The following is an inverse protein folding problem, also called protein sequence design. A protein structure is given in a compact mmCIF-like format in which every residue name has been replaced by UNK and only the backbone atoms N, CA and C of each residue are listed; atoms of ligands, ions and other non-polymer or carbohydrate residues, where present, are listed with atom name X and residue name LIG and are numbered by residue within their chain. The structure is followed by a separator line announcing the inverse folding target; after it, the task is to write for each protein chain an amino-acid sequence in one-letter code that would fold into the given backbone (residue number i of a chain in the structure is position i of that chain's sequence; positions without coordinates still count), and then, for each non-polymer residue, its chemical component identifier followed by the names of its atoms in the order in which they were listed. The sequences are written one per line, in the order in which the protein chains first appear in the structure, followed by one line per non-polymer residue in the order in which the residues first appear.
data_IF_293339607436
#
_entry.id   IF_293339607436
#
_cell.length_a   1.000
_cell.length_b   1.000
_cell.length_c   1.000
_cell.angle_alpha   90.00
_cell.angle_beta   90.00
_cell.angle_gamma   90.00
#
_symmetry.space_group_name_H-M   'P 1'
#
loop_
_entity.id
_entity.type
_entity.pdbx_description
1 polymer ?
#
# COMPACT_ATOMS: atom_id res chain seq x y z
N UNK A 1 8.42 26.86 2.54
CA UNK A 1 8.12 25.59 3.01
C UNK A 1 8.63 25.03 1.65
N UNK A 2 8.83 24.77 0.72
CA UNK A 2 9.59 24.21 -0.84
C UNK A 2 10.78 23.89 -0.30
N UNK A 3 11.57 25.38 0.24
CA UNK A 3 13.03 24.59 0.55
C UNK A 3 13.23 23.58 1.05
N UNK A 4 12.41 23.29 1.85
CA UNK A 4 12.73 22.69 3.17
C UNK A 4 12.45 21.19 2.54
N UNK A 5 11.20 20.86 2.04
CA UNK A 5 10.66 19.67 1.65
C UNK A 5 12.04 19.30 0.33
N UNK A 6 12.24 20.39 -0.09
CA UNK A 6 13.51 19.91 -1.56
C UNK A 6 14.98 19.63 -0.73
N UNK A 7 14.96 20.27 0.53
CA UNK A 7 16.16 19.80 1.35
C UNK A 7 15.81 17.97 2.26
N UNK A 8 14.97 17.68 2.72
CA UNK A 8 14.47 16.80 2.59
C UNK A 8 14.56 15.68 1.66
N UNK A 9 13.86 16.14 0.52
CA UNK A 9 14.13 14.54 -0.52
C UNK A 9 15.56 14.19 -0.67
N UNK A 10 16.25 15.68 -0.75
CA UNK A 10 17.64 15.02 -1.47
C UNK A 10 18.53 14.46 -0.24
N UNK A 11 17.99 14.49 0.81
CA UNK A 11 19.39 14.29 2.36
C UNK A 11 18.62 12.51 1.85
N UNK A 12 17.56 12.26 2.13
CA UNK A 12 17.14 10.96 1.59
C UNK A 12 17.34 10.54 0.43
N UNK A 13 17.61 10.86 -0.47
CA UNK A 13 17.95 9.86 -1.79
C UNK A 13 19.38 10.22 -1.22
N UNK A 14 20.20 11.00 -1.11
CA UNK A 14 21.51 11.16 -0.21
C UNK A 14 22.35 9.71 0.73
N UNK A 15 21.12 9.41 1.73
CA UNK A 15 20.78 8.57 2.76
C UNK A 15 20.41 7.15 2.04
N UNK A 16 19.81 7.40 1.35
CA UNK A 16 19.18 6.08 0.40
C UNK A 16 19.64 4.63 0.72
N UNK A 17 21.14 4.34 0.87
CA UNK A 17 21.41 2.83 0.94
C UNK A 17 21.29 2.78 2.56
N UNK A 18 21.57 3.77 3.54
CA UNK A 18 21.28 3.79 5.25
C UNK A 18 19.79 3.25 5.27
N UNK A 19 18.65 4.16 5.32
CA UNK A 19 17.49 3.85 4.94
C UNK A 19 16.69 2.54 4.52
N UNK A 20 17.64 2.20 3.43
CA UNK A 20 17.08 0.96 2.61
C UNK A 20 17.70 -0.64 3.44
N UNK A 21 18.69 -0.22 4.18
CA UNK A 21 19.25 -1.47 5.03
C UNK A 21 18.57 -1.54 6.47
N UNK A 22 18.03 -0.06 6.37
CA UNK A 22 17.57 -0.32 7.88
C UNK A 22 15.74 -0.81 7.55
N UNK A 23 15.27 -0.48 6.62
CA UNK A 23 14.36 -1.07 6.15
C UNK A 23 13.79 -2.41 6.50
N UNK A 24 14.89 -2.82 5.79
CA UNK A 24 15.37 -4.57 5.59
C UNK A 24 15.58 -5.41 6.83
N UNK A 25 16.16 -4.72 7.41
CA UNK A 25 16.31 -5.24 8.88
C UNK A 25 15.30 -5.12 9.63
N UNK A 26 14.28 -4.19 10.03
CA UNK A 26 13.53 -3.49 10.85
C UNK A 26 12.32 -4.50 10.21
N UNK A 27 11.62 -4.29 9.30
CA UNK A 27 10.62 -4.94 8.62
C UNK A 27 10.63 -6.64 7.74
N UNK A 28 12.12 -6.87 7.75
CA UNK A 28 11.99 -8.40 7.03
C UNK A 28 11.77 -8.25 5.56
N UNK A 29 11.82 -7.11 4.70
CA UNK A 29 11.49 -6.99 3.65
C UNK A 29 12.88 -7.05 2.66
N UNK A 30 12.89 -7.59 1.76
CA UNK A 30 14.07 -8.04 0.77
C UNK A 30 14.67 -7.11 0.31
N UNK A 31 16.34 -6.63 0.70
CA UNK A 31 17.06 -5.48 0.41
C UNK A 31 17.12 -4.88 -0.91
N UNK A 32 16.32 -5.10 -1.93
CA UNK A 32 16.55 -5.36 -3.02
C UNK A 32 14.87 -4.45 -3.72
N UNK A 33 14.34 -4.44 -2.95
CA UNK A 33 12.81 -3.97 -2.66
C UNK A 33 12.83 -2.44 -2.16
N UNK A 34 13.49 -2.56 -0.92
CA UNK A 34 13.87 -1.07 -0.19
C UNK A 34 14.51 -0.59 -0.63
N UNK A 35 15.79 -1.01 -1.67
CA UNK A 35 16.76 -0.14 -2.20
C UNK A 35 15.94 0.54 -3.54
N UNK A 36 15.59 -0.37 -4.53
CA UNK A 36 14.54 0.09 -5.96
C UNK A 36 13.63 0.20 -5.84
N UNK A 37 12.74 0.34 -4.48
CA UNK A 37 11.15 0.87 -4.66
C UNK A 37 11.17 2.00 -3.76
N UNK A 38 11.37 1.60 -2.48
CA UNK A 38 10.41 2.26 -1.32
C UNK A 38 11.42 3.54 -1.31
N UNK A 39 12.88 3.60 -0.89
CA UNK A 39 13.28 4.48 -0.14
C UNK A 39 13.45 5.48 -1.52
N UNK A 40 13.74 5.21 -3.28
CA UNK A 40 13.33 6.15 -3.97
C UNK A 40 11.53 6.69 -4.13
N UNK A 41 11.26 6.06 -4.20
CA UNK A 41 9.60 6.42 -3.83
C UNK A 41 9.34 7.53 -3.02
N UNK A 42 10.21 7.06 -2.00
CA UNK A 42 9.68 8.00 -0.64
C UNK A 42 10.18 9.56 -0.88
N UNK A 43 11.70 9.58 -1.39
CA UNK A 43 12.36 10.66 -2.16
C UNK A 43 11.39 11.45 -2.66
N UNK A 44 10.85 10.49 -4.06
CA UNK A 44 10.03 11.44 -5.02
C UNK A 44 8.52 11.64 -4.54
N UNK A 45 8.13 11.29 -3.67
CA UNK A 45 7.01 11.96 -2.96
C UNK A 45 7.51 13.38 -2.21
N UNK A 46 8.65 13.61 -1.56
CA UNK A 46 9.02 15.14 -1.53
C UNK A 46 9.28 15.97 -2.25
N UNK A 47 9.62 15.51 -3.51
CA UNK A 47 10.30 16.14 -4.40
C UNK A 47 9.04 16.83 -4.88
N UNK A 48 7.82 15.78 -5.11
CA UNK A 48 7.12 16.27 -6.00
C UNK A 48 6.26 17.13 -5.22
N UNK A 49 5.90 16.67 -4.12
CA UNK A 49 4.95 17.87 -3.25
C UNK A 49 5.85 18.84 -2.42
N UNK A 50 6.89 19.25 -2.97
CA UNK A 50 7.88 20.13 -2.49
C UNK A 50 7.57 21.32 -3.62
N UNK A 51 7.04 21.10 -4.76
CA UNK A 51 6.90 21.36 -6.04
C UNK A 51 5.00 22.53 -6.13
N UNK A 52 4.81 21.87 -5.09
CA UNK A 52 3.25 22.44 -4.86
C UNK A 52 3.33 23.23 -3.57
N UNK A 53 4.47 23.50 -2.87
CA UNK A 53 4.58 24.38 -1.53
C UNK A 53 3.82 25.65 -1.93
N UNK A 54 4.22 26.16 -3.13
CA UNK A 54 4.65 27.74 -3.82
C UNK A 54 3.44 27.91 -4.57
N UNK A 55 2.89 26.66 -5.12
CA UNK A 55 1.65 26.32 -6.06
C UNK A 55 0.05 26.25 -5.89
N UNK A 56 -0.21 26.36 -4.49
CA UNK A 56 -1.26 25.74 -4.08
C UNK A 56 -2.72 26.07 -4.31
N UNK A 57 -2.46 27.94 -4.89
CA UNK A 57 -3.37 28.56 -5.61
C UNK A 57 -3.85 28.05 -6.94
N UNK A 58 -2.94 27.36 -7.98
CA UNK A 58 -3.31 26.58 -9.18
C UNK A 58 -3.86 25.46 -8.46
N UNK A 59 -3.53 24.11 -7.51
CA UNK A 59 -4.19 23.81 -7.25
C UNK A 59 -5.72 23.76 -7.01
N UNK A 60 -6.52 25.25 -6.43
CA UNK A 60 -7.34 24.98 -5.56
C UNK A 60 -8.04 26.74 -6.67
N UNK A 61 -8.27 26.45 -8.12
CA UNK A 61 -8.66 27.73 -8.17
C UNK A 61 -9.75 28.14 -8.45
N UNK A 62 -10.33 29.11 -7.84
CA UNK A 62 -11.16 30.34 -7.18
C UNK A 62 -11.70 29.64 -5.29
N UNK A 63 -10.54 29.39 -4.80
CA UNK A 63 -10.49 29.05 -3.58
C UNK A 63 -9.24 29.55 -2.81
N UNK A 64 -9.46 30.14 -1.34
CA UNK A 64 -7.92 30.23 -0.76
C UNK A 64 -7.62 29.17 0.13
N UNK A 65 -6.32 28.24 -0.26
CA UNK A 65 -6.60 27.10 0.62
C UNK A 65 -5.53 27.33 1.64
N UNK A 66 -6.03 27.15 3.07
CA UNK A 66 -4.99 27.06 4.11
C UNK A 66 -4.63 26.28 4.64
N UNK A 67 -4.44 26.04 5.34
CA UNK A 67 -3.12 24.81 6.91
C UNK A 67 -4.72 24.29 6.91
N UNK A 68 -4.68 22.86 6.93
CA UNK A 68 -5.93 22.20 8.04
C UNK A 68 -5.69 22.51 9.93
N UNK A 69 -4.27 22.63 9.82
CA UNK A 69 -3.77 22.62 10.85
C UNK A 69 -2.37 21.64 11.92
N UNK A 70 -2.82 20.82 12.67
CA UNK A 70 -2.43 19.90 13.66
C UNK A 70 -2.75 18.83 12.86
N UNK A 71 -1.88 18.27 12.19
CA UNK A 71 -2.32 16.44 11.82
C UNK A 71 -1.48 15.88 12.50
N UNK A 72 -2.70 14.70 13.14
CA UNK A 72 -1.74 13.09 13.41
C UNK A 72 -2.08 11.97 12.03
N UNK A 73 -0.97 11.44 12.26
CA UNK A 73 -0.69 10.62 11.04
C UNK A 73 -0.11 9.27 11.94
N UNK A 74 -0.75 8.15 11.63
CA UNK A 74 -0.79 6.55 12.09
C UNK A 74 -0.25 5.82 11.11
N UNK A 75 1.05 5.64 10.74
CA UNK A 75 1.99 4.67 9.83
C UNK A 75 1.51 2.98 9.96
N UNK A 76 1.41 1.92 8.80
CA UNK A 76 1.65 0.64 8.93
C UNK A 76 2.75 0.31 8.89
N UNK A 77 3.43 -1.06 9.22
CA UNK A 77 4.30 -1.57 9.37
C UNK A 77 5.11 -1.86 8.17
N UNK A 78 4.52 -2.41 7.16
CA UNK A 78 4.72 -2.74 5.81
C UNK A 78 5.72 -1.86 4.84
N UNK A 79 5.52 -0.84 4.85
CA UNK A 79 6.60 0.79 3.85
C UNK A 79 6.43 1.52 4.81
N UNK A 80 7.11 1.50 6.07
CA UNK A 80 7.53 2.71 7.44
C UNK A 80 7.20 3.98 6.45
N UNK A 81 8.86 4.26 5.69
CA UNK A 81 9.59 5.60 5.22
C UNK A 81 8.26 6.06 4.23
N UNK A 82 8.48 5.20 2.97
CA UNK A 82 7.24 5.34 2.30
C UNK A 82 5.63 5.84 2.74
N UNK A 83 5.20 5.19 3.55
CA UNK A 83 4.32 5.68 4.02
C UNK A 83 4.31 7.09 5.03
N UNK A 84 5.46 7.20 5.69
CA UNK A 84 5.30 8.61 6.35
C UNK A 84 5.60 9.68 5.53
N UNK A 85 6.37 9.68 4.29
CA UNK A 85 6.48 10.32 3.18
C UNK A 85 5.26 10.40 2.38
N UNK A 86 4.54 9.82 2.53
CA UNK A 86 3.28 10.19 1.65
C UNK A 86 1.93 11.00 2.83
N UNK A 87 1.76 10.89 3.89
CA UNK A 87 1.47 12.25 4.80
C UNK A 87 2.37 13.02 5.06
N UNK A 88 3.51 13.12 5.45
CA UNK A 88 4.47 14.12 5.61
C UNK A 88 4.60 15.10 4.72
N UNK A 89 4.96 14.62 3.06
CA UNK A 89 4.99 15.46 2.36
C UNK A 89 3.92 16.45 1.28
N UNK A 90 2.53 16.22 1.90
CA UNK A 90 1.46 16.97 1.16
C UNK A 90 1.14 18.00 2.38
N UNK A 91 0.90 17.24 3.79
CA UNK A 91 0.90 18.24 5.28
C UNK A 91 2.06 19.31 5.17
N UNK A 92 3.21 18.64 5.29
CA UNK A 92 4.05 20.35 5.34
C UNK A 92 4.19 21.33 3.72
N UNK A 93 3.66 20.21 2.45
CA UNK A 93 3.79 21.56 1.24
C UNK A 93 2.21 22.31 1.69
N UNK A 94 1.38 21.67 2.51
CA UNK A 94 0.37 22.60 2.61
C UNK A 94 -0.10 23.48 4.27
N UNK A 95 1.46 23.32 4.75
CA UNK A 95 1.56 24.31 5.91
C UNK A 95 1.42 23.78 6.87
N UNK A 96 0.72 22.65 7.41
CA UNK A 96 0.50 21.49 8.65
C UNK A 96 1.69 21.51 9.93
N UNK A 97 1.39 20.73 10.59
CA UNK A 97 2.26 20.64 11.41
C UNK A 97 1.81 18.98 11.76
N UNK A 98 2.49 17.97 11.85
CA UNK A 98 2.08 16.87 12.29
C UNK A 98 3.02 16.08 13.23
N UNK A 99 1.96 15.00 13.93
CA UNK A 99 2.56 14.16 14.56
C UNK A 99 2.30 13.00 14.34
N UNK A 100 3.63 12.12 13.78
CA UNK A 100 3.17 11.03 13.35
C UNK A 100 3.82 10.00 14.74
N UNK A 101 2.67 8.76 14.53
CA UNK A 101 3.08 7.40 14.95
C UNK A 101 3.44 6.19 14.26
N UNK A 102 4.56 6.13 14.19
CA UNK A 102 4.91 4.87 13.26
C UNK A 102 4.92 3.48 13.73
N UNK A 103 4.35 2.08 13.01
CA UNK A 103 4.26 1.51 14.16
C UNK A 103 4.91 0.52 14.78
N UNK A 104 4.86 0.23 15.82
CA UNK A 104 5.85 -0.60 17.15
C UNK A 104 6.76 -1.56 16.64
N UNK A 105 6.26 -2.03 15.58
CA UNK A 105 7.80 -3.30 14.89
C UNK A 105 8.60 -2.80 14.17
N UNK A 106 7.91 -1.29 13.15
CA UNK A 106 8.80 -0.80 12.45
C UNK A 106 9.28 0.31 12.60
N UNK A 107 9.37 0.75 13.85
CA UNK A 107 9.69 2.35 14.06
C UNK A 107 11.30 2.90 13.45
N UNK A 108 12.09 2.27 13.08
CA UNK A 108 13.47 2.64 13.11
C UNK A 108 13.28 3.63 11.58
N UNK A 109 13.00 3.44 10.98
CA UNK A 109 13.24 4.07 9.85
C UNK A 109 12.43 6.02 9.65
N UNK A 110 11.38 5.91 10.92
CA UNK A 110 10.79 7.34 11.24
C UNK A 110 11.57 7.71 11.74
N UNK A 111 12.45 7.18 13.08
CA UNK A 111 13.55 7.71 14.03
C UNK A 111 14.44 8.25 13.15
N UNK A 112 15.39 7.57 12.13
CA UNK A 112 16.15 8.39 11.25
C UNK A 112 16.13 8.97 10.31
N UNK A 113 14.27 9.40 10.00
CA UNK A 113 13.97 10.62 9.24
C UNK A 113 13.43 11.59 10.15
N UNK A 114 13.75 10.95 11.85
CA UNK A 114 13.98 12.60 12.51
C UNK A 114 15.26 13.12 12.45
N UNK A 115 16.58 12.46 12.03
CA UNK A 115 17.71 13.47 11.66
C UNK A 115 17.68 13.97 10.38
N UNK A 116 16.95 13.57 9.64
CA UNK A 116 17.28 14.11 8.17
C UNK A 116 16.66 15.26 8.09
N UNK A 117 15.10 15.10 8.69
CA UNK A 117 14.49 16.43 9.45
C UNK A 117 15.33 17.74 9.55
N UNK A 118 16.30 17.95 10.71
CA UNK A 118 17.13 18.10 11.50
C UNK A 118 17.94 18.77 10.61
N UNK A 119 18.85 17.72 9.89
CA UNK A 119 19.87 18.35 8.97
C UNK A 119 19.14 18.95 7.58
N UNK A 120 17.68 18.78 7.35
CA UNK A 120 17.13 19.83 6.51
C UNK A 120 16.69 21.23 6.89
N UNK A 121 16.94 21.39 8.20
CA UNK A 121 16.53 22.47 9.49
C UNK A 121 15.61 22.91 9.06
N UNK A 122 14.54 22.08 9.33
CA UNK A 122 13.12 22.16 9.30
C UNK A 122 12.78 22.88 10.67
N UNK A 123 11.91 23.75 11.14
CA UNK A 123 11.65 24.15 12.58
C UNK A 123 11.19 23.15 13.35
N UNK A 124 11.59 23.47 14.58
CA UNK A 124 11.05 22.34 15.92
C UNK A 124 9.86 22.83 16.12
N UNK A 125 9.47 21.58 15.87
CA UNK A 125 7.67 21.58 16.27
C UNK A 125 6.89 21.02 15.30
N UNK A 126 7.70 21.54 14.13
CA UNK A 126 6.45 21.23 12.16
C UNK A 126 6.54 19.84 12.31
N UNK A 127 6.92 18.82 12.85
CA UNK A 127 7.60 17.20 12.49
C UNK A 127 7.73 16.86 14.27
N UNK A 128 6.41 16.01 14.60
CA UNK A 128 6.59 15.22 15.64
C UNK A 128 7.04 13.65 15.71
N UNK A 129 8.03 12.84 16.30
CA UNK A 129 8.11 11.78 15.77
C UNK A 129 7.47 11.05 17.18
N UNK A 130 6.25 10.40 17.60
CA UNK A 130 6.12 9.08 18.82
C UNK A 130 6.08 8.01 18.93
N UNK A 131 7.32 7.19 19.31
CA UNK A 131 6.97 5.86 19.27
C UNK A 131 6.16 5.38 20.25
N UNK A 132 5.50 3.86 20.12
CA UNK A 132 5.06 3.65 20.95
C UNK A 132 3.93 2.32 20.35
N UNK A 133 2.92 1.48 21.02
CA UNK A 133 2.22 1.03 20.86
C UNK A 133 0.70 0.94 20.31
N UNK A 134 -0.36 0.26 20.97
CA UNK A 134 -2.01 0.70 20.55
C UNK A 134 -2.69 1.50 21.41
N UNK A 135 -1.99 1.92 22.76
CA UNK A 135 -1.94 2.93 23.46
C UNK A 135 -1.74 4.92 22.92
N UNK A 136 -0.20 4.00 22.78
CA UNK A 136 -0.01 6.28 22.55
C UNK A 136 -0.74 6.25 20.70
N UNK A 137 -1.52 5.13 19.86
CA UNK A 137 -2.02 5.35 18.62
C UNK A 137 -3.88 5.65 18.93
N UNK A 138 -4.28 5.57 20.13
CA UNK A 138 -5.65 5.68 20.30
C UNK A 138 -5.64 6.96 21.09
N UNK A 139 -4.45 7.56 22.34
CA UNK A 139 -4.20 8.78 22.72
C UNK A 139 -4.29 9.23 21.76
N UNK A 140 -3.81 9.12 20.69
CA UNK A 140 -3.63 10.12 19.38
C UNK A 140 -4.82 10.72 18.52
N UNK A 141 -5.73 9.53 18.90
CA UNK A 141 -6.86 9.38 17.75
C UNK A 141 -7.58 9.89 18.81
N UNK A 142 -8.14 9.85 20.14
CA UNK A 142 -8.40 10.74 20.89
C UNK A 142 -8.14 12.67 21.30
N UNK A 143 -7.25 12.69 20.70
CA UNK A 143 -6.58 14.03 21.23
C UNK A 143 -7.38 15.13 20.71
N UNK A 144 -7.88 15.61 21.59
CA UNK A 144 -8.80 17.19 21.16
C UNK A 144 -8.42 18.38 20.23
N UNK A 145 -6.69 17.97 20.12
CA UNK A 145 -6.18 19.17 19.92
C UNK A 145 -5.52 18.88 18.34
N UNK A 146 -6.33 17.90 17.96
CA UNK A 146 -6.05 17.29 16.19
C UNK A 146 -7.04 18.03 15.32
N UNK A 147 -6.52 18.99 14.39
CA UNK A 147 -7.69 19.18 13.23
C UNK A 147 -7.92 18.08 11.97
N UNK A 148 -6.73 17.21 11.80
CA UNK A 148 -6.75 16.30 10.57
C UNK A 148 -6.38 15.07 11.31
N UNK A 149 -7.03 13.57 10.61
CA UNK A 149 -6.05 12.49 11.43
C UNK A 149 -6.04 11.64 9.99
N UNK A 150 -4.54 10.70 9.94
CA UNK A 150 -4.78 10.53 8.56
C UNK A 150 -3.99 8.91 9.15
N UNK A 151 -4.49 8.22 8.99
CA UNK A 151 -4.70 6.46 8.84
C UNK A 151 -4.13 5.70 7.70
N UNK A 152 -3.50 5.03 7.83
CA UNK A 152 -2.99 3.63 7.40
C UNK A 152 -2.49 2.24 7.97
N UNK A 153 -4.00 1.54 7.66
CA UNK A 153 -3.70 0.39 8.56
C UNK A 153 -4.35 -0.59 8.32
N UNK A 154 -4.87 -1.79 9.03
CA UNK A 154 -5.97 -2.44 9.23
C UNK A 154 -7.70 -2.21 9.15
N UNK A 155 -8.32 -2.84 8.07
CA UNK A 155 -9.65 -2.17 8.30
C UNK A 155 -10.38 -2.17 9.45
N UNK A 156 -9.99 -3.42 10.39
CA UNK A 156 -10.71 -3.07 11.81
C UNK A 156 -10.41 -2.17 12.66
N UNK A 157 -9.20 -1.80 12.70
CA UNK A 157 -8.04 -0.06 13.21
C UNK A 157 -9.18 1.11 12.76
N UNK A 158 -9.20 1.15 11.32
CA UNK A 158 -9.64 1.89 10.48
C UNK A 158 -11.09 2.51 10.85
N UNK A 159 -12.28 1.22 10.66
CA UNK A 159 -13.31 1.30 11.33
C UNK A 159 -13.54 2.06 12.79
N UNK A 160 -12.64 1.49 13.50
CA UNK A 160 -12.87 1.63 15.29
C UNK A 160 -12.40 3.15 15.40
N UNK A 161 -11.63 3.13 14.44
CA UNK A 161 -10.78 5.06 14.46
C UNK A 161 -12.31 5.93 13.91
N UNK A 162 -12.67 5.84 12.75
CA UNK A 162 -14.15 5.92 12.31
C UNK A 162 -15.40 6.28 13.06
N UNK A 163 -15.44 5.14 13.99
CA UNK A 163 -16.10 5.62 15.27
C UNK A 163 -16.48 6.39 16.60
N UNK A 164 -15.11 6.14 16.35
CA UNK A 164 -14.53 7.46 17.61
C UNK A 164 -14.72 8.58 17.21
N UNK A 165 -14.33 9.09 16.16
CA UNK A 165 -14.12 10.34 15.71
C UNK A 165 -15.98 11.27 15.05
N UNK A 166 -16.54 10.04 15.08
CA UNK A 166 -18.10 10.22 14.59
C UNK A 166 -18.38 11.83 14.99
N UNK A 167 -19.11 12.63 14.46
CA UNK A 167 -19.43 13.88 15.00
C UNK A 167 -18.76 14.99 15.53
N UNK A 168 -17.13 14.43 15.58
CA UNK A 168 -16.09 15.72 15.74
C UNK A 168 -15.65 16.12 14.61
N UNK A 169 -15.20 17.72 14.49
CA UNK A 169 -14.71 18.24 13.14
C UNK A 169 -13.10 18.27 12.87
N UNK A 170 -12.79 16.85 13.04
CA UNK A 170 -11.98 16.17 12.39
C UNK A 170 -11.90 15.72 11.23
N UNK A 171 -11.11 16.19 10.28
CA UNK A 171 -11.02 15.64 9.26
C UNK A 171 -10.35 14.20 9.29
N UNK A 172 -10.65 13.45 8.69
CA UNK A 172 -10.51 11.96 8.19
C UNK A 172 -9.81 11.65 7.27
N UNK A 173 -8.68 10.52 7.03
CA UNK A 173 -8.50 10.19 5.41
C UNK A 173 -7.98 8.58 6.34
N UNK A 174 -8.82 7.51 5.26
CA UNK A 174 -8.31 6.43 5.87
C UNK A 174 -7.68 5.30 4.44
N UNK A 175 -6.81 5.18 4.64
CA UNK A 175 -5.59 3.61 3.94
C UNK A 175 -6.04 2.73 4.92
N UNK A 176 -7.26 1.68 3.91
CA UNK A 176 -6.95 0.15 4.58
C UNK A 176 -6.54 -0.52 3.70
N UNK A 177 -7.12 -2.06 4.20
CA UNK A 177 -6.99 -3.22 3.50
C UNK A 177 -7.66 -3.51 2.06
N UNK A 178 -7.07 -4.45 1.08
CA UNK A 178 -7.76 -5.11 0.12
C UNK A 178 -7.48 -6.30 -0.28
N UNK A 179 -8.81 -6.35 -1.23
CA UNK A 179 -8.00 -8.09 -1.78
C UNK A 179 -8.63 -7.67 -3.46
N UNK A 180 -7.44 -7.08 -3.60
CA UNK A 180 -7.44 -6.88 -5.08
C UNK A 180 -7.43 -7.83 -6.50
N UNK A 181 -8.48 -7.63 -7.33
CA UNK A 181 -8.24 -8.64 -8.17
C UNK A 181 -7.80 -8.35 -9.41
N UNK A 182 -6.87 -9.45 -9.87
CA UNK A 182 -6.00 -9.36 -11.23
C UNK A 182 -6.06 -10.09 -12.01
N UNK A 183 -6.49 -9.47 -13.28
CA UNK A 183 -8.19 -9.94 -14.35
C UNK A 183 -7.08 -10.17 -15.82
N UNK A 184 -7.03 -11.49 -16.02
CA UNK A 184 -5.97 -12.16 -17.08
C UNK A 184 -7.05 -12.96 -18.29
N UNK A 185 -6.90 -12.16 -19.29
CA UNK A 185 -7.32 -12.56 -20.93
C UNK A 185 -6.94 -13.02 -21.37
N UNK A 186 -7.43 -13.71 -22.34
CA UNK A 186 -6.95 -15.29 -23.36
C UNK A 186 -6.08 -14.34 -24.19
N UNK A 187 -6.32 -13.03 -24.79
CA UNK A 187 -4.87 -12.67 -25.14
C UNK A 187 -4.03 -11.82 -24.62
N UNK A 188 -3.57 -11.87 -23.74
CA UNK A 188 -2.99 -11.37 -22.82
C UNK A 188 -1.31 -11.95 -22.93
N UNK A 189 -0.18 -10.90 -23.26
CA UNK A 189 0.64 -11.37 -23.27
C UNK A 189 1.68 -11.96 -21.62
N UNK A 190 1.09 -13.36 -21.88
CA UNK A 190 0.98 -14.09 -21.06
C UNK A 190 2.51 -14.27 -19.98
N UNK A 191 3.48 -14.35 -20.84
CA UNK A 191 5.24 -14.53 -20.01
C UNK A 191 5.01 -13.49 -18.89
N UNK A 192 4.55 -11.82 -19.72
CA UNK A 192 4.54 -10.78 -18.62
C UNK A 192 3.65 -10.82 -17.96
N UNK A 193 2.41 -11.06 -17.91
CA UNK A 193 1.56 -11.12 -17.34
C UNK A 193 1.91 -12.04 -16.04
N UNK A 194 2.22 -12.85 -15.86
CA UNK A 194 3.34 -13.95 -15.11
C UNK A 194 3.99 -12.85 -13.90
N UNK A 195 4.87 -12.42 -14.20
CA UNK A 195 5.96 -11.65 -14.05
C UNK A 195 4.90 -10.48 -13.46
N UNK A 196 4.34 -10.01 -14.16
CA UNK A 196 3.77 -8.73 -13.26
C UNK A 196 2.88 -9.57 -12.19
N UNK A 197 2.10 -10.44 -12.01
CA UNK A 197 1.29 -11.31 -11.61
C UNK A 197 2.48 -11.84 -10.19
N UNK A 198 3.51 -12.28 -10.48
CA UNK A 198 4.15 -12.69 -9.02
C UNK A 198 4.64 -11.17 -8.67
N UNK A 199 4.59 -10.22 -9.46
CA UNK A 199 5.57 -8.61 -8.55
C UNK A 199 4.14 -8.30 -8.34
N UNK A 200 3.01 -8.60 -8.41
CA UNK A 200 1.69 -7.85 -7.49
C UNK A 200 1.34 -9.08 -6.41
N UNK A 201 1.75 -10.05 -5.98
CA UNK A 201 1.24 -10.82 -5.02
C UNK A 201 2.39 -11.07 -3.79
N UNK A 202 3.94 -11.13 -4.36
CA UNK A 202 5.01 -11.97 -3.56
C UNK A 202 6.24 -10.65 -3.51
N UNK A 203 6.26 -9.44 -3.87
CA UNK A 203 6.78 -8.56 -3.24
C UNK A 203 6.46 -8.42 -1.97
N UNK A 204 7.03 -8.18 -1.45
CA UNK A 204 7.23 -7.27 -0.23
C UNK A 204 6.71 -8.68 0.76
N UNK A 205 6.43 -10.34 0.49
CA UNK A 205 6.15 -11.29 0.86
C UNK A 205 4.47 -11.22 1.35
N UNK A 206 3.95 -10.68 0.05
CA UNK A 206 2.68 -10.38 0.01
C UNK A 206 1.84 -9.38 1.27
N UNK A 207 3.23 -8.43 1.85
CA UNK A 207 2.94 -7.17 2.63
C UNK A 207 2.34 -6.05 2.14
N UNK A 208 1.20 -5.98 0.87
CA UNK A 208 0.70 -4.99 0.41
C UNK A 208 -0.30 -4.86 0.36
N UNK A 209 -1.19 -3.82 0.68
CA UNK A 209 -2.74 -3.80 0.73
C UNK A 209 -3.41 -3.73 -0.12
N UNK A 210 -2.69 -2.87 -1.70
CA UNK A 210 -3.44 -3.58 -3.18
C UNK A 210 -2.67 -4.43 -3.99
N UNK A 211 -2.04 -5.35 -3.44
CA UNK A 211 -1.87 -6.85 -3.88
C UNK A 211 -2.95 -7.43 -4.71
N UNK A 212 -2.39 -7.60 -5.89
CA UNK A 212 -3.09 -8.64 -6.92
C UNK A 212 -3.41 -10.21 -6.51
N UNK A 213 -3.98 -10.29 -5.03
CA UNK A 213 -4.08 -11.62 -4.24
C UNK A 213 -5.41 -12.65 -4.69
N UNK A 214 -5.86 -11.97 -5.49
CA UNK A 214 -7.01 -12.53 -6.24
C UNK A 214 -6.99 -12.58 -7.63
N UNK A 215 -6.50 -13.88 -8.37
CA UNK A 215 -6.34 -13.88 -9.96
C UNK A 215 -7.25 -14.34 -10.56
N UNK A 216 -8.05 -13.54 -11.49
CA UNK A 216 -9.46 -13.97 -12.37
C UNK A 216 -8.82 -14.30 -14.09
N UNK A 217 -8.44 -15.70 -14.07
CA UNK A 217 -8.27 -15.73 -15.60
C UNK A 217 -9.19 -16.51 -15.88
N UNK A 218 -9.30 -15.85 -17.58
CA UNK A 218 -9.93 -16.30 -18.14
C UNK A 218 -9.98 -17.76 -19.26
N UNK A 219 -10.94 -18.66 -18.63
CA UNK A 219 -10.87 -19.97 -18.66
C UNK A 219 -9.98 -20.96 -19.43
N UNK A 220 -10.28 -20.52 -20.94
CA UNK A 220 -8.97 -20.90 -22.00
C UNK A 220 -8.10 -20.80 -21.81
N UNK A 221 -7.14 -19.69 -21.13
CA UNK A 221 -5.52 -19.82 -20.75
C UNK A 221 -5.59 -20.22 -19.02
N UNK A 222 -6.25 -20.61 -18.41
CA UNK A 222 -6.08 -20.84 -16.80
C UNK A 222 -5.15 -21.62 -16.43
N UNK A 223 -5.29 -22.91 -17.23
CA UNK A 223 -3.81 -24.10 -16.82
C UNK A 223 -2.16 -23.69 -17.21
N UNK A 224 -2.67 -22.65 -18.86
CA UNK A 224 -1.38 -22.38 -19.38
C UNK A 224 -0.72 -21.43 -18.00
N UNK A 225 -1.99 -20.70 -17.14
CA UNK A 225 -0.94 -19.53 -16.94
C UNK A 225 -0.51 -20.07 -15.35
N UNK A 226 -1.79 -20.84 -14.86
CA UNK A 226 -1.08 -22.02 -13.83
C UNK A 226 -0.10 -22.57 -13.48
N UNK A 227 0.40 -23.26 -14.97
CA UNK A 227 1.40 -24.12 -14.91
C UNK A 227 2.64 -23.19 -14.68
N UNK A 228 2.41 -22.20 -15.79
CA UNK A 228 3.67 -21.03 -15.88
C UNK A 228 3.58 -20.32 -14.24
N UNK A 229 2.87 -19.80 -13.38
CA UNK A 229 3.26 -19.39 -12.26
C UNK A 229 3.87 -20.74 -11.17
N UNK A 230 3.28 -21.69 -11.39
CA UNK A 230 4.15 -22.88 -10.32
C UNK A 230 5.27 -23.33 -10.64
N UNK A 231 5.71 -22.90 -12.18
CA UNK A 231 6.96 -23.29 -12.56
C UNK A 231 7.54 -21.59 -11.84
N UNK A 232 7.53 -20.55 -11.89
CA UNK A 232 8.21 -19.36 -11.49
C UNK A 232 8.04 -19.48 -9.73
N UNK A 233 7.12 -20.01 -9.44
CA UNK A 233 7.15 -19.91 -7.85
C UNK A 233 8.42 -20.86 -7.43
N UNK A 234 8.61 -21.88 -7.80
CA UNK A 234 9.78 -22.52 -7.83
C UNK A 234 11.05 -22.22 -8.03
N UNK A 235 11.08 -20.96 -8.72
CA UNK A 235 12.23 -20.06 -8.44
C UNK A 235 12.50 -19.40 -7.54
N UNK A 236 11.62 -18.53 -6.76
CA UNK A 236 11.54 -18.27 -5.63
C UNK A 236 12.23 -18.26 -4.49
N UNK A 237 13.18 -17.46 -4.09
CA UNK A 237 14.06 -18.13 -2.94
C UNK A 237 13.36 -17.21 -1.71
N UNK A 238 13.53 -17.74 -0.65
CA UNK A 238 12.80 -17.47 0.60
C UNK A 238 14.18 -17.29 1.43
N UNK A 239 14.38 -16.40 2.21
CA UNK A 239 15.04 -16.19 3.39
C UNK A 239 15.62 -14.91 3.68
N UNK A 240 16.83 -14.61 4.26
CA UNK A 240 17.51 -13.39 4.75
C UNK A 240 17.28 -12.19 3.93
N UNK A 241 16.81 -10.79 4.44
CA UNK A 241 16.31 -10.20 3.59
C UNK A 241 17.39 -9.30 3.29
N UNK A 242 18.50 -9.25 3.98
CA UNK A 242 20.04 -8.50 3.37
C UNK A 242 20.09 -9.59 2.10
N UNK A 243 20.06 -10.48 1.54
CA UNK A 243 20.95 -11.28 0.65
C UNK A 243 19.94 -10.64 -0.59
N UNK A 244 20.73 -9.75 -1.67
CA UNK A 244 20.09 -9.65 -2.41
C UNK A 244 19.67 -10.44 -3.70
N UNK A 245 19.95 -11.92 -3.73
CA UNK A 245 19.36 -13.03 -4.52
C UNK A 245 17.91 -13.16 -3.06
N UNK A 246 17.57 -12.79 -2.21
CA UNK A 246 16.33 -13.32 -1.73
C UNK A 246 15.10 -12.76 -2.34
N UNK A 247 14.03 -13.37 -2.63
CA UNK A 247 13.00 -12.51 -3.24
C UNK A 247 11.76 -12.40 -2.04
N UNK A 248 11.46 -13.61 -1.36
CA UNK A 248 10.93 -13.31 -0.37
C UNK A 248 11.66 -13.26 0.88
N UNK A 249 11.49 -12.07 2.05
CA UNK A 249 11.81 -11.89 3.21
C UNK A 249 11.05 -12.34 4.21
N UNK A 250 11.56 -11.92 5.99
CA UNK A 250 10.56 -12.58 7.16
C UNK A 250 9.19 -12.23 6.99
N UNK A 251 8.35 -12.64 7.11
CA UNK A 251 7.41 -12.09 7.83
C UNK A 251 7.44 -11.28 9.34
N UNK A 252 6.65 -10.43 9.32
CA UNK A 252 6.61 -8.97 9.91
C UNK A 252 6.57 -9.52 11.78
N UNK A 253 5.75 -10.39 12.43
CA UNK A 253 5.47 -10.84 13.24
C UNK A 253 5.18 -12.12 13.27
N UNK A 254 5.07 -13.05 14.53
CA UNK A 254 4.42 -14.04 14.43
C UNK A 254 2.75 -14.40 14.58
N UNK A 255 2.20 -13.24 14.68
CA UNK A 255 0.89 -13.07 14.65
C UNK A 255 0.45 -12.60 13.74
N UNK A 256 1.05 -12.26 12.71
CA UNK A 256 1.21 -12.43 11.06
C UNK A 256 1.19 -13.00 10.80
N UNK A 257 2.16 -14.64 11.05
CA UNK A 257 2.58 -15.53 10.63
C UNK A 257 1.43 -16.61 10.77
N UNK A 258 1.04 -16.37 12.02
CA UNK A 258 -0.49 -16.85 12.42
C UNK A 258 -1.19 -17.17 11.73
N UNK A 259 -2.27 -15.28 11.47
CA UNK A 259 -3.16 -15.42 10.74
C UNK A 259 -2.95 -15.80 9.29
N UNK A 260 -1.40 -15.44 8.54
CA UNK A 260 -1.11 -16.01 7.17
C UNK A 260 -1.78 -17.60 7.19
N UNK A 261 -1.21 -18.52 8.52
CA UNK A 261 -1.37 -19.87 8.49
C UNK A 261 -2.49 -20.13 8.71
N UNK A 262 -3.41 -19.60 9.47
CA UNK A 262 -5.07 -20.32 10.06
C UNK A 262 -5.86 -19.61 8.93
N UNK A 263 -5.17 -18.41 7.70
CA UNK A 263 -6.29 -18.75 6.48
C UNK A 263 -5.98 -19.44 5.00
N UNK A 264 -4.81 -20.07 5.27
CA UNK A 264 -3.90 -21.10 4.22
C UNK A 264 -4.60 -22.48 4.78
N UNK A 265 -4.87 -22.87 6.21
CA UNK A 265 -5.67 -24.15 6.47
C UNK A 265 -6.80 -23.89 6.15
N UNK A 266 -7.94 -22.68 6.41
CA UNK A 266 -8.95 -22.57 6.08
C UNK A 266 -9.73 -22.32 4.46
N UNK A 267 -8.70 -22.29 3.65
CA UNK A 267 -8.57 -22.50 2.03
C UNK A 267 -8.85 -24.17 2.19
N UNK A 268 -7.89 -24.90 2.59
CA UNK A 268 -7.70 -26.01 2.12
C UNK A 268 -8.86 -26.74 3.04
N UNK A 269 -9.52 -26.61 4.08
CA UNK A 269 -10.57 -27.24 4.83
C UNK A 269 -11.77 -26.88 3.60
N UNK A 270 -11.89 -25.80 3.32
CA UNK A 270 -13.06 -25.21 2.24
C UNK A 270 -12.93 -26.22 0.93
N UNK A 271 -11.86 -27.01 0.60
CA UNK A 271 -11.86 -27.52 -0.44
C UNK A 271 -11.35 -26.87 -1.92
N UNK A 272 -10.17 -25.94 -1.71
CA UNK A 272 -9.24 -25.23 -2.48
C UNK A 272 -8.13 -25.74 -2.10
N UNK A 273 -7.71 -26.14 -3.83
CA UNK A 273 -6.24 -26.77 -3.73
C UNK A 273 -5.16 -26.16 -3.95
N UNK A 274 -4.01 -26.23 -2.70
CA UNK A 274 -3.11 -25.46 -2.21
C UNK A 274 -1.37 -26.42 -3.00
N UNK A 275 -1.02 -25.52 -3.87
CA UNK A 275 0.40 -25.25 -4.43
C UNK A 275 1.04 -24.98 -3.24
N UNK A 276 2.13 -25.21 -2.91
CA UNK A 276 3.79 -24.93 -2.41
C UNK A 276 5.12 -25.49 -3.23
N UNK A 277 5.79 -24.50 -3.46
CA UNK A 277 6.98 -25.33 -3.92
C UNK A 277 7.94 -26.03 -2.96
N UNK A 278 8.39 -27.02 -3.36
CA UNK A 278 9.52 -27.42 -2.62
C UNK A 278 10.80 -26.67 -2.55
N UNK A 279 10.73 -25.23 -1.36
CA UNK A 279 11.70 -24.55 -0.73
C UNK A 279 12.00 -24.94 0.77
N UNK A 280 13.53 -24.72 0.80
CA UNK A 280 13.83 -24.71 2.17
C UNK A 280 13.42 -23.27 2.87
N UNK A 281 13.08 -23.27 3.59
CA UNK A 281 12.92 -21.98 4.81
C UNK A 281 14.25 -22.27 6.16
N UNK A 282 14.04 -20.46 6.34
CA UNK A 282 14.90 -20.49 7.37
C UNK A 282 14.78 -21.56 8.79
N UNK A 283 15.74 -21.53 9.13
CA UNK A 283 15.46 -22.47 10.56
C UNK A 283 15.11 -21.40 11.90
N UNK A 284 15.29 -20.17 12.07
CA UNK A 284 14.83 -18.93 12.50
C UNK A 284 14.39 -18.26 11.90
N UNK A 285 13.49 -17.10 12.51
CA UNK A 285 12.72 -15.99 12.37
C UNK A 285 11.28 -16.56 11.78
N UNK A 286 10.41 -15.39 11.12
CA UNK A 286 9.34 -15.76 10.82
C UNK A 286 9.20 -16.10 9.26
N UNK A 287 9.37 -16.93 8.70
CA UNK A 287 9.26 -17.20 7.01
C UNK A 287 7.48 -18.18 6.64
N UNK A 288 7.24 -17.54 5.54
CA UNK A 288 6.30 -18.25 5.00
C UNK A 288 6.32 -18.74 3.59
N UNK A 289 6.22 -19.79 2.86
CA UNK A 289 6.21 -20.47 1.78
C UNK A 289 5.35 -19.52 0.61
N UNK A 290 5.83 -19.31 -0.50
CA UNK A 290 5.31 -18.61 -1.14
C UNK A 290 3.93 -19.52 -1.72
N UNK A 291 2.51 -19.24 -1.70
CA UNK A 291 1.86 -20.13 -2.51
C UNK A 291 0.36 -20.10 -3.28
N UNK A 292 -0.24 -20.52 -4.12
CA UNK A 292 -0.79 -20.31 -4.62
C UNK A 292 -2.31 -21.61 -4.63
N UNK A 293 -3.42 -21.02 -4.82
CA UNK A 293 -4.37 -21.92 -4.55
C UNK A 293 -5.37 -22.13 -5.85
N UNK A 294 -5.73 -23.51 -6.03
CA UNK A 294 -6.27 -23.48 -7.30
C UNK A 294 -8.19 -23.80 -6.63
N UNK A 295 -8.72 -24.28 -7.53
CA UNK A 295 -10.50 -24.45 -7.36
C UNK A 295 -11.01 -23.87 -6.57
N UNK A 296 -10.31 -22.23 -6.47
CA UNK A 296 -11.36 -21.27 -5.46
C UNK A 296 -12.41 -20.72 -6.17
N UNK A 297 -13.75 -21.37 -4.78
CA UNK A 297 -14.68 -20.27 -5.14
C UNK A 297 -15.07 -18.92 -4.51
N UNK A 298 -15.55 -18.29 -5.30
CA UNK A 298 -15.63 -16.69 -4.42
C UNK A 298 -16.53 -16.35 -3.20
N UNK A 299 -16.93 -17.81 -2.71
CA UNK A 299 -16.89 -17.89 -1.11
C UNK A 299 -16.36 -18.14 -0.12
N UNK A 300 -15.21 -18.95 -0.95
CA UNK A 300 -13.81 -19.05 0.14
C UNK A 300 -13.45 -18.09 0.79
N UNK A 301 -12.93 -18.30 2.48
CA UNK A 301 -12.49 -17.18 2.95
C UNK A 301 -11.08 -16.16 2.26
N UNK A 302 -10.19 -17.54 1.59
CA UNK A 302 -9.15 -17.15 0.82
C UNK A 302 -9.52 -16.17 -0.23
N UNK A 303 -10.56 -16.37 -0.35
CA UNK A 303 -11.50 -15.35 -1.60
C UNK A 303 -11.85 -13.89 -1.43
N UNK A 304 -12.21 -13.57 0.05
CA UNK A 304 -12.94 -12.97 0.98
C UNK A 304 -11.92 -11.40 1.81
N UNK A 305 -11.44 -12.37 2.64
CA UNK A 305 -10.90 -11.76 3.68
C UNK A 305 -9.37 -11.80 3.43
N UNK A 306 -8.69 -10.45 3.45
CA UNK A 306 -7.08 -10.21 3.47
C UNK A 306 -6.25 -11.09 4.39
N UNK A 307 -5.70 -11.96 3.34
CA UNK A 307 -4.46 -12.54 4.25
C UNK A 307 -3.25 -11.59 4.79
N UNK A 308 -2.97 -10.88 3.41
CA UNK A 308 -1.64 -10.44 3.79
C UNK A 308 -0.35 -10.97 3.96
N UNK A 309 -0.06 -11.61 2.70
CA UNK A 309 0.91 -12.58 3.04
C UNK A 309 0.95 -13.20 1.52
N UNK A 310 2.09 -14.02 1.28
CA UNK A 310 2.22 -14.38 0.12
C UNK A 310 1.47 -15.81 -0.35
N UNK A 311 0.10 -15.34 -0.62
CA UNK A 311 -0.70 -16.53 -1.33
C UNK A 311 -1.62 -15.78 -2.25
N UNK A 312 -1.84 -16.46 -3.34
CA UNK A 312 -1.99 -16.21 -4.66
C UNK A 312 -3.55 -16.83 -4.62
N UNK A 313 -5.21 -16.45 -4.56
CA UNK A 313 -6.43 -17.40 -5.01
C UNK A 313 -6.49 -17.30 -6.68
N UNK A 314 -6.90 -18.21 -7.22
CA UNK A 314 -6.87 -18.60 -8.51
C UNK A 314 -8.74 -18.61 -8.32
N UNK A 315 -9.20 -17.68 -9.40
CA UNK A 315 -10.35 -18.12 -9.80
C UNK A 315 -11.09 -18.00 -11.23
N UNK A 316 -11.70 -18.55 -12.13
CA UNK A 316 -11.67 -18.56 -13.29
C UNK A 316 -13.37 -17.69 -14.12
N UNK A 317 -12.93 -17.00 -15.56
CA UNK A 317 -14.01 -16.57 -15.59
C UNK A 317 -14.34 -17.08 -17.12
N UNK A 318 -15.46 -16.71 -17.90
CA UNK A 318 -15.37 -17.08 -19.17
C UNK A 318 -15.88 -15.64 -19.73
N UNK A 319 -16.73 -14.81 -19.17
CA UNK A 319 -16.96 -13.27 -20.15
C UNK A 319 -16.30 -12.13 -19.43
N UNK A 320 -16.16 -11.06 -20.23
CA UNK A 320 -15.74 -9.60 -19.16
C UNK A 320 -16.67 -9.52 -18.37
N UNK A 321 -18.03 -9.47 -18.55
CA UNK A 321 -18.92 -8.81 -17.20
C UNK A 321 -18.83 -9.65 -16.33
N UNK A 322 -18.71 -11.33 -16.36
CA UNK A 322 -18.34 -12.00 -15.43
C UNK A 322 -17.29 -11.68 -14.50
N UNK A 323 -16.03 -11.86 -15.34
CA UNK A 323 -14.83 -11.13 -14.49
C UNK A 323 -15.44 -9.69 -13.82
N UNK A 324 -16.04 -8.75 -14.26
CA UNK A 324 -16.23 -7.73 -13.30
C UNK A 324 -17.33 -7.78 -12.35
N UNK A 325 -18.09 -8.93 -12.51
CA UNK A 325 -18.98 -9.21 -11.37
C UNK A 325 -17.86 -9.58 -10.01
N UNK A 326 -17.54 -10.75 -10.37
CA UNK A 326 -16.24 -11.29 -9.80
C UNK A 326 -14.75 -10.59 -8.85
N UNK A 327 -14.27 -9.56 -9.72
CA UNK A 327 -13.41 -8.60 -9.23
C UNK A 327 -13.93 -7.64 -8.25
N UNK A 328 -15.72 -7.17 -8.55
CA UNK A 328 -16.25 -6.23 -7.53
C UNK A 328 -17.06 -7.32 -6.41
N UNK A 329 -17.05 -8.40 -6.08
CA UNK A 329 -17.89 -9.08 -5.25
C UNK A 329 -16.65 -9.28 -4.07
N UNK A 330 -16.40 -8.17 -3.30
CA UNK A 330 -15.68 -7.81 -2.34
C UNK A 330 -16.10 -7.00 -1.35
N UNK A 331 -15.64 -6.54 -0.28
CA UNK A 331 -15.73 -5.80 0.48
C UNK A 331 -15.16 -4.53 0.07
N UNK A 332 -13.83 -4.73 -0.17
CA UNK A 332 -13.16 -3.93 -0.49
C UNK A 332 -13.20 -3.25 -1.72
N UNK A 333 -12.07 -2.13 -2.53
CA UNK A 333 -12.15 -1.38 -3.81
C UNK A 333 -10.72 -0.56 -3.45
N UNK A 334 -9.36 -1.32 -3.32
CA UNK A 334 -8.23 -0.42 -3.65
C UNK A 334 -7.42 -0.60 -4.27
N UNK A 335 -7.78 -1.53 -5.02
CA UNK A 335 -7.03 -1.68 -6.43
C UNK A 335 -7.55 -2.94 -7.51
N UNK A 336 -6.72 -3.03 -8.93
CA UNK A 336 -7.24 -3.85 -9.60
C UNK A 336 -6.23 -3.72 -10.81
N UNK A 337 -5.70 -5.16 -11.19
CA UNK A 337 -4.99 -5.26 -12.89
C UNK A 337 -5.74 -5.82 -14.08
N UNK A 338 -5.68 -5.45 -14.67
CA UNK A 338 -6.29 -5.86 -16.50
C UNK A 338 -5.40 -6.25 -17.46
N UNK A 339 -5.04 -7.40 -18.04
CA UNK A 339 -3.91 -7.59 -18.58
C UNK A 339 -5.16 -8.22 -20.25
N UNK A 340 -4.85 -7.96 -21.12
CA UNK A 340 -5.14 -8.06 -22.31
C UNK A 340 -4.65 -6.74 -23.64
N UNK A 341 -4.68 -7.42 -24.81
CA UNK A 341 -4.07 -6.88 -26.06
C UNK A 341 -5.21 -5.29 -26.33
N UNK A 342 -6.12 -5.46 -25.79
CA UNK A 342 -7.38 -4.83 -26.46
C UNK A 342 -7.31 -3.68 -25.81
N UNK A 343 -7.28 -2.62 -26.13
CA UNK A 343 -7.19 -0.82 -25.86
C UNK A 343 -8.86 -0.62 -25.46
N UNK A 344 -9.87 -1.06 -25.97
CA UNK A 344 -11.38 -0.92 -25.62
C UNK A 344 -11.50 -1.38 -24.38
N UNK A 345 -10.91 -2.82 -24.46
CA UNK A 345 -11.34 -3.42 -23.38
C UNK A 345 -10.93 -3.28 -22.17
N UNK A 346 -9.53 -2.98 -22.18
CA UNK A 346 -9.15 -1.77 -20.77
C UNK A 346 -9.75 -0.41 -20.59
N UNK A 347 -10.45 0.38 -21.27
CA UNK A 347 -11.46 1.50 -20.63
C UNK A 347 -12.53 0.67 -20.26
N UNK A 348 -13.14 -0.01 -21.15
CA UNK A 348 -14.56 -0.63 -20.55
C UNK A 348 -14.48 -1.27 -19.45
N UNK A 349 -13.03 -2.05 -18.67
CA UNK A 349 -13.19 -2.87 -18.05
C UNK A 349 -12.49 -1.55 -16.49
N UNK A 350 -11.85 -0.98 -16.79
CA UNK A 350 -11.80 -0.05 -16.01
C UNK A 350 -12.51 1.06 -15.57
N UNK A 351 -13.38 0.97 -15.98
CA UNK A 351 -14.96 1.95 -15.90
C UNK A 351 -15.70 1.21 -15.07
N UNK A 352 -15.65 0.20 -15.32
CA UNK A 352 -16.51 -1.13 -14.76
C UNK A 352 -16.05 -1.02 -13.08
N UNK A 353 -14.68 -0.97 -12.68
CA UNK A 353 -13.91 -1.77 -11.83
C UNK A 353 -13.77 -0.96 -10.36
N UNK A 354 -14.57 -1.18 -9.43
CA UNK A 354 -15.13 -0.52 -8.22
C UNK A 354 -13.89 -0.38 -7.07
N UNK A 355 -12.44 -0.11 -7.92
CA UNK A 355 -11.23 0.22 -7.35
C UNK A 355 -10.68 1.22 -7.22
N UNK A 356 -9.63 2.01 -6.11
CA UNK A 356 -9.74 3.28 -6.35
C UNK A 356 -8.45 3.73 -7.47
N UNK A 357 -7.43 2.53 -7.82
CA UNK A 357 -6.28 2.07 -8.83
C UNK A 357 -6.61 1.12 -9.86
N UNK A 358 -6.78 1.58 -10.77
CA UNK A 358 -6.18 0.22 -11.90
C UNK A 358 -5.56 0.10 -12.63
N UNK A 359 -4.51 -0.93 -12.47
CA UNK A 359 -3.63 -1.01 -13.77
C UNK A 359 -3.73 -1.62 -14.84
N UNK A 360 -3.26 -1.50 -15.98
CA UNK A 360 -3.06 -2.13 -17.79
C UNK A 360 -1.96 -2.58 -17.88
N UNK A 361 -1.98 -3.67 -17.90
CA UNK A 361 -0.76 -4.29 -18.29
C UNK A 361 0.82 -4.22 -17.56
N UNK A 362 0.55 -3.45 -16.38
CA UNK A 362 1.10 -3.80 -15.30
C UNK A 362 0.81 -3.99 -13.91
N UNK A 363 1.15 -4.31 -12.93
CA UNK A 363 0.80 -3.94 -11.70
C UNK A 363 2.27 -3.24 -10.75
N UNK A 364 1.52 -2.81 -9.42
CA UNK A 364 2.41 -1.97 -8.48
C UNK A 364 3.35 -0.69 -9.17
N UNK A 365 2.81 -0.20 -9.89
CA UNK A 365 3.28 1.00 -10.61
C UNK A 365 2.64 2.22 -9.70
N UNK A 366 3.67 2.75 -9.10
CA UNK A 366 3.33 4.29 -8.36
C UNK A 366 3.83 4.84 -9.05
N UNK A 367 3.86 6.10 -8.69
CA UNK A 367 4.21 7.47 -9.01
C UNK A 367 3.49 8.70 -8.01
N UNK A 368 4.71 9.86 -7.39
CA UNK A 368 4.05 10.87 -6.46
C UNK A 368 2.92 11.60 -7.52
N UNK A 369 2.65 11.76 -8.52
CA UNK A 369 2.37 12.48 -9.33
C UNK A 369 0.46 11.79 -9.42
N UNK A 370 0.34 10.71 -9.20
CA UNK A 370 -0.69 9.58 -9.20
C UNK A 370 -1.52 9.36 -7.87
N UNK A 371 -2.27 10.18 -7.57
CA UNK A 371 -3.75 9.68 -6.92
C UNK A 371 -3.97 8.08 -6.30
N UNK A 372 -3.89 7.44 -5.19
CA UNK A 372 -3.42 6.62 -4.34
C UNK A 372 -5.02 6.74 -3.39
N UNK A 373 -5.76 5.32 -3.44
CA UNK A 373 -6.77 5.37 -2.60
C UNK A 373 -8.42 4.45 -2.60
N UNK A 374 -8.65 3.73 -1.53
CA UNK A 374 -10.08 2.76 -1.77
C UNK A 374 -11.17 3.54 -1.66
N UNK A 375 -12.17 2.68 -2.35
CA UNK A 375 -13.54 2.93 -2.18
C UNK A 375 -13.92 1.72 -1.36
N UNK A 376 -15.32 1.70 -1.05
CA UNK A 376 -16.14 0.64 0.36
C UNK A 376 -15.33 0.47 1.53
N UNK A 377 -14.64 -0.68 1.81
CA UNK A 377 -13.83 -0.99 3.29
C UNK A 377 -12.61 -0.36 3.18
N UNK A 378 -11.63 -0.84 1.83
CA UNK A 378 -10.76 -0.32 1.99
C UNK A 378 -10.79 1.10 2.01
N UNK A 379 -11.24 2.21 2.80
CA UNK A 379 -11.16 3.62 3.60
C UNK A 379 -12.03 4.67 2.45
N UNK A 380 -11.19 5.52 2.73
CA UNK A 380 -11.76 7.15 1.58
C UNK A 380 -10.66 7.71 1.96
N UNK A 381 -10.56 8.89 0.93
CA UNK A 381 -9.55 10.18 0.58
C UNK A 381 -8.37 9.65 -0.08
N UNK A 382 -7.41 10.23 -0.75
CA UNK A 382 -6.76 10.51 -1.72
C UNK A 382 -5.50 10.67 -0.93
N UNK A 383 -4.64 10.01 -1.32
CA UNK A 383 -2.98 9.76 -0.86
C UNK A 383 -2.26 10.18 -2.09
N UNK A 384 -1.32 10.91 -2.41
CA UNK A 384 -0.62 10.87 -3.58
C UNK A 384 -1.10 11.92 -4.55
N UNK A 385 -0.71 12.43 -5.49
CA UNK A 385 -1.04 13.34 -6.84
C UNK A 385 -1.69 15.13 -6.26
N UNK A 386 -2.14 15.54 -6.89
CA UNK A 386 -3.04 16.80 -6.61
C UNK A 386 -3.84 16.82 -5.68
N UNK A 387 -4.45 15.42 -5.66
CA UNK A 387 -5.63 15.15 -4.92
C UNK A 387 -5.57 14.96 -3.40
N UNK A 388 -3.98 14.13 -3.19
CA UNK A 388 -3.52 14.24 -2.28
C UNK A 388 -3.46 15.27 -1.00
N UNK A 389 -3.23 16.42 -1.87
CA UNK A 389 -3.08 17.81 -1.29
C UNK A 389 -4.47 18.23 -0.41
N UNK A 390 -5.27 17.62 -1.10
CA UNK A 390 -6.94 17.99 -0.77
C UNK A 390 -7.34 17.81 0.99
N UNK A 391 -6.66 16.81 1.31
CA UNK A 391 -7.30 16.46 2.50
C UNK A 391 -6.81 17.73 3.85
N UNK A 392 -5.52 18.38 3.32
CA UNK A 392 -4.65 18.40 3.74
C UNK A 392 -4.60 20.46 4.06
N UNK A 393 -5.69 20.93 3.35
CA UNK A 393 -6.11 21.80 3.44
C UNK A 393 -7.44 22.75 3.85
N UNK A 394 -7.89 23.62 4.59
CA UNK A 394 -9.39 24.20 4.58
C UNK A 394 -9.11 24.97 3.10
N UNK A 395 -10.36 24.89 2.48
CA UNK A 395 -10.82 25.67 1.14
C UNK A 395 -11.58 26.67 1.31
N UNK A 396 -11.41 28.26 1.59
CA UNK A 396 -12.58 29.20 1.98
C UNK A 396 -12.66 29.59 0.34
N UNK A 397 -13.65 30.46 0.49
CA UNK A 397 -14.32 30.95 -0.83
C UNK A 397 -13.02 32.13 -1.42
N UNK A 398 -12.92 32.32 -2.53
CA UNK A 398 -12.42 33.40 -2.78
C UNK A 398 -13.19 35.00 -2.07
N UNK A 399 -12.58 35.69 -1.82
CA UNK A 399 -13.07 36.51 -1.32
C UNK A 399 -13.72 37.88 -2.51
N UNK A 400 -15.25 37.60 -2.64
CA UNK A 400 -15.44 38.78 -3.83
C UNK A 400 -15.60 40.26 -2.73
N UNK A 401 -13.84 41.07 -3.34
CA UNK A 401 -13.90 42.32 -2.61
C UNK A 401 -15.02 42.46 -3.88
#
# INVERSE_FOLDING_TARGET
RAKYIYRIARLLAERSREFAVLESLDGGKPIKESRDVDIPLASAHFFYHAGWADKLDYAFVGRQPRPAGVVGAIIPWNFPLLMAAWKLAPALACGNTVVLKPAETTPLSALLLAEVLQQAELPPGVVNILTGGPDTGASLVEHGGLDKLTFTGSTSIGKGIQQRLAGQPIKLTLELGGKAANIVFEDAAIDQCVEGIVNGIYFNQGHVCCAGSRLLVQEPVADLVVEKLKRRLGTLRVGDPLDKNTDLGAINSQEQLTKITSLVEAGVEEGAELYQPDCQLPNEGYFFKPSLFTNVSQSHRIAQEEIFGPVLSVLTFRTPAEAVEKANNTAYGLSAGIWTEKGSRILWMAEQMRAGVVWANTFNRFDPSSPFGGYKESGFGREGGRQGLLPYVELEPDGIV
#
